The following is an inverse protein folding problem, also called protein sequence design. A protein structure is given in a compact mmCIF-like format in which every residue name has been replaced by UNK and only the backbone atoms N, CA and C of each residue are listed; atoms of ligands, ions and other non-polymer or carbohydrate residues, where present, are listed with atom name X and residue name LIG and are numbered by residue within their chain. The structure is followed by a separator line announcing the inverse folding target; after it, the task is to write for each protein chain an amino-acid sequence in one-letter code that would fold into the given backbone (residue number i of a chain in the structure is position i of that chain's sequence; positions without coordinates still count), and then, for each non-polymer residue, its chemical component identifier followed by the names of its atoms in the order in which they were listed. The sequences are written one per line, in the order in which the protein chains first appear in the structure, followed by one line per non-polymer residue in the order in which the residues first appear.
data_IF_278927299598
#
_entry.id   IF_278927299598
#
_cell.length_a   1.000
_cell.length_b   1.000
_cell.length_c   1.000
_cell.angle_alpha   90.00
_cell.angle_beta   90.00
_cell.angle_gamma   90.00
#
_symmetry.space_group_name_H-M   'P 1'
#
loop_
_entity.id
_entity.type
_entity.pdbx_description
1 polymer ?
#
# COMPACT_ATOMS: atom_id res chain seq x y z
N UNK A 1 36.62 10.64 1.71
CA UNK A 1 34.78 10.01 2.42
C UNK A 1 34.12 9.92 1.19
N UNK A 2 34.20 8.93 0.37
CA UNK A 2 32.87 8.88 -0.60
C UNK A 2 32.51 7.46 -0.77
N UNK A 3 33.22 6.71 0.30
CA UNK A 3 33.16 5.16 0.51
C UNK A 3 32.06 4.58 1.09
N UNK A 4 31.59 5.46 1.67
CA UNK A 4 30.93 5.38 3.19
C UNK A 4 29.18 5.99 2.69
N UNK A 5 29.46 6.98 2.04
CA UNK A 5 28.02 7.36 1.98
C UNK A 5 27.02 6.58 0.70
N UNK A 6 28.13 6.04 0.02
CA UNK A 6 27.32 4.97 -1.06
C UNK A 6 26.63 3.61 -0.40
N UNK A 7 27.46 3.25 0.68
CA UNK A 7 26.76 1.92 1.63
C UNK A 7 25.76 1.90 2.72
N UNK A 8 25.43 3.05 2.57
CA UNK A 8 24.19 3.90 3.45
C UNK A 8 23.06 3.49 2.71
N UNK A 9 23.31 4.28 1.32
CA UNK A 9 22.13 3.88 0.38
C UNK A 9 21.94 2.38 0.18
N UNK A 10 22.44 1.44 -0.06
CA UNK A 10 22.41 0.44 -0.14
C UNK A 10 21.71 -0.50 0.64
N UNK A 11 22.20 -0.58 2.04
CA UNK A 11 21.23 -1.04 2.97
C UNK A 11 19.36 -0.47 2.79
N UNK A 12 19.85 0.89 3.03
CA UNK A 12 18.08 1.25 2.81
C UNK A 12 17.44 0.70 1.56
N UNK A 13 17.74 0.71 0.73
CA UNK A 13 17.00 -0.67 -0.72
C UNK A 13 16.75 -1.80 -0.25
N UNK A 14 17.98 -2.37 0.57
CA UNK A 14 17.44 -3.96 0.84
C UNK A 14 16.30 -3.68 1.60
N UNK A 15 16.34 -2.94 2.72
CA UNK A 15 15.33 -2.69 3.80
C UNK A 15 13.76 -2.44 2.89
N UNK A 16 13.83 -1.76 2.42
CA UNK A 16 12.97 -1.13 1.47
C UNK A 16 12.25 -2.40 1.15
N UNK A 17 12.80 -3.01 0.30
CA UNK A 17 12.18 -4.92 -0.60
C UNK A 17 11.95 -5.61 0.51
N UNK A 18 12.88 -5.75 1.93
CA UNK A 18 12.29 -6.88 2.62
C UNK A 18 10.84 -6.18 3.39
N UNK A 19 10.58 -4.80 3.28
CA UNK A 19 9.11 -4.49 3.67
C UNK A 19 7.96 -4.60 2.22
N UNK A 20 8.33 -4.95 1.24
CA UNK A 20 7.54 -4.85 0.12
C UNK A 20 7.20 -6.23 0.33
N UNK A 21 8.25 -7.57 0.98
CA UNK A 21 8.47 -8.89 0.88
C UNK A 21 7.50 -9.36 1.68
N UNK A 22 7.61 -8.54 3.07
CA UNK A 22 6.61 -9.16 4.25
C UNK A 22 5.26 -8.26 4.47
N UNK A 23 5.02 -7.23 3.26
CA UNK A 23 3.70 -7.20 3.18
C UNK A 23 2.82 -7.76 2.32
N UNK A 24 3.56 -8.53 1.56
CA UNK A 24 2.88 -8.79 0.43
C UNK A 24 2.25 -10.17 0.96
N UNK A 25 3.43 -11.01 1.88
CA UNK A 25 2.97 -12.13 2.95
C UNK A 25 1.95 -12.00 4.27
N UNK A 26 1.90 -10.76 4.50
CA UNK A 26 1.20 -10.70 5.93
C UNK A 26 -0.17 -9.54 5.52
N UNK A 27 -0.18 -8.61 4.91
CA UNK A 27 -1.47 -7.95 4.50
C UNK A 27 -2.40 -8.66 4.04
N UNK A 28 -2.23 -9.10 3.23
CA UNK A 28 -3.56 -10.86 2.65
C UNK A 28 -4.24 -10.93 3.64
N UNK A 29 -3.03 -12.03 4.68
CA UNK A 29 -4.01 -12.63 6.05
C UNK A 29 -4.52 -11.47 6.88
N UNK A 30 -3.70 -10.51 7.28
CA UNK A 30 -4.93 -9.34 7.90
C UNK A 30 -5.75 -8.97 7.47
N UNK A 31 -6.05 -8.76 6.22
CA UNK A 31 -7.47 -8.09 5.56
C UNK A 31 -8.59 -9.32 5.28
N UNK A 32 -8.42 -10.46 4.75
CA UNK A 32 -8.79 -11.78 5.01
C UNK A 32 -9.51 -11.70 6.32
N UNK A 33 -8.58 -11.72 7.91
CA UNK A 33 -8.58 -12.03 9.01
C UNK A 33 -9.79 -10.64 9.57
N UNK A 34 -9.42 -9.47 9.28
CA UNK A 34 -10.43 -8.23 9.57
C UNK A 34 -12.13 -8.24 8.82
N UNK A 35 -11.56 -8.38 7.25
CA UNK A 35 -12.48 -8.17 6.78
C UNK A 35 -14.16 -8.30 7.25
N UNK A 36 -14.22 -9.43 7.57
CA UNK A 36 -15.78 -9.49 8.79
C UNK A 36 -16.18 -8.89 9.15
N UNK A 37 -15.47 -8.11 9.61
CA UNK A 37 -15.65 -6.49 10.90
C UNK A 37 -15.90 -5.57 10.06
N UNK A 38 -15.59 -5.38 9.04
CA UNK A 38 -15.14 -4.01 8.38
C UNK A 38 -16.57 -3.23 8.69
N UNK A 39 -16.84 -1.97 8.86
CA UNK A 39 -18.52 -1.39 8.32
C UNK A 39 -18.26 -1.07 7.34
N UNK A 40 -19.44 -1.43 6.56
CA UNK A 40 -20.10 -1.28 5.19
C UNK A 40 -19.64 0.59 4.59
N UNK A 41 -20.23 1.13 6.19
CA UNK A 41 -19.90 2.59 5.55
C UNK A 41 -18.23 3.44 5.18
N UNK A 42 -17.66 2.68 5.81
CA UNK A 42 -16.22 2.70 5.56
C UNK A 42 -15.43 2.23 3.84
N UNK A 43 -15.83 0.86 3.55
CA UNK A 43 -15.45 0.58 2.68
C UNK A 43 -16.19 1.19 1.24
N UNK A 44 -17.58 1.86 1.44
CA UNK A 44 -18.26 2.50 0.92
C UNK A 44 -17.57 4.18 0.47
N UNK A 45 -16.98 4.44 2.08
CA UNK A 45 -16.16 5.77 1.59
C UNK A 45 -15.36 5.90 1.14
N UNK A 46 -14.16 4.40 1.32
CA UNK A 46 -12.53 4.40 0.49
C UNK A 46 -13.20 4.37 -0.66
N UNK A 47 -13.93 3.68 -1.39
CA UNK A 47 -14.61 3.75 -3.02
C UNK A 47 -14.32 4.99 -3.75
N UNK A 48 -15.55 5.58 -2.44
CA UNK A 48 -15.92 7.15 -3.59
C UNK A 48 -14.32 7.97 -2.92
N UNK A 49 -13.40 7.48 -2.30
CA UNK A 49 -12.00 8.42 -2.32
C UNK A 49 -11.12 8.10 -3.36
N UNK A 50 -11.34 6.84 -3.50
CA UNK A 50 -10.43 5.88 -4.77
C UNK A 50 -11.48 6.55 -6.30
N UNK A 51 -12.60 6.39 -6.45
CA UNK A 51 -13.08 6.62 -7.85
C UNK A 51 -12.81 8.05 -8.36
N UNK A 52 -12.81 8.71 -6.89
CA UNK A 52 -12.41 10.40 -7.28
C UNK A 52 -11.06 10.40 -7.67
N UNK A 53 -10.24 10.13 -7.03
CA UNK A 53 -8.55 9.51 -7.12
C UNK A 53 -8.46 9.29 -8.95
N UNK A 54 -9.33 8.32 -9.15
CA UNK A 54 -9.58 7.87 -10.75
C UNK A 54 -10.33 8.38 -11.76
N UNK A 55 -11.07 9.01 -11.24
CA UNK A 55 -11.93 10.10 -12.09
C UNK A 55 -11.06 11.54 -12.59
N UNK A 56 -10.77 12.08 -11.61
CA UNK A 56 -9.80 13.76 -11.74
C UNK A 56 -8.66 13.39 -10.50
N UNK A 57 -7.33 12.68 -11.51
CA UNK A 57 -6.30 12.45 -10.87
C UNK A 57 -5.25 13.47 -10.32
N UNK A 58 -5.42 14.75 -10.71
CA UNK A 58 -5.14 16.64 -11.13
C UNK A 58 -5.32 16.66 -9.79
N UNK A 59 -6.98 16.18 -8.83
CA UNK A 59 -7.13 16.86 -7.60
C UNK A 59 -6.19 15.97 -6.69
N UNK A 60 -6.13 15.02 -6.67
CA UNK A 60 -5.03 14.11 -5.77
C UNK A 60 -3.78 14.85 -5.06
N UNK A 61 -3.63 15.19 -4.27
CA UNK A 61 -2.59 15.91 -3.58
C UNK A 61 -1.76 14.89 -2.54
N UNK A 62 -0.64 14.93 -2.45
CA UNK A 62 -0.09 13.75 -1.26
C UNK A 62 -0.61 13.42 -0.19
N UNK A 63 -0.96 14.13 0.72
CA UNK A 63 -1.98 13.83 1.70
C UNK A 63 -3.09 12.63 1.01
N UNK A 64 -3.47 13.08 0.30
CA UNK A 64 -4.79 12.53 -0.25
C UNK A 64 -4.89 11.27 -0.51
N UNK A 65 -3.53 11.19 -1.13
CA UNK A 65 -2.89 9.64 -1.23
C UNK A 65 -2.44 9.04 -0.18
N UNK A 66 -1.82 9.52 0.95
CA UNK A 66 -1.64 9.03 2.06
C UNK A 66 -2.39 8.59 2.78
N UNK A 67 -3.75 9.10 2.56
CA UNK A 67 -5.11 8.34 3.38
C UNK A 67 -5.51 7.53 2.56
N UNK A 68 -5.70 7.37 1.18
CA UNK A 68 -5.90 6.10 0.48
C UNK A 68 -4.76 5.03 0.99
N UNK A 69 -3.90 5.13 1.24
CA UNK A 69 -2.58 4.45 1.44
C UNK A 69 -2.90 3.85 2.73
N UNK A 70 -2.81 4.44 3.92
CA UNK A 70 -3.10 4.14 5.37
C UNK A 70 -4.84 3.66 5.50
N UNK A 71 -5.40 4.13 4.88
CA UNK A 71 -6.85 3.11 4.68
C UNK A 71 -6.62 1.73 4.22
N UNK A 72 -6.36 1.37 3.44
CA UNK A 72 -6.16 0.09 2.79
C UNK A 72 -5.34 -1.20 3.46
N UNK A 73 -4.16 -0.15 4.07
CA UNK A 73 -3.17 -1.29 4.30
C UNK A 73 -2.69 -0.88 6.18
N UNK A 74 -3.70 -0.53 6.79
CA UNK A 74 -3.67 -0.24 8.17
C UNK A 74 -4.94 0.34 8.77
N UNK A 75 -6.14 0.72 8.49
CA UNK A 75 -7.17 1.15 8.90
C UNK A 75 -8.19 -0.48 8.53
N UNK A 76 -8.06 -0.69 7.36
CA UNK A 76 -8.79 -1.92 7.13
C UNK A 76 -8.20 -3.22 7.76
N UNK A 77 -6.69 -3.44 8.15
CA UNK A 77 -6.33 -3.92 8.82
C UNK A 77 -6.25 -4.71 10.61
N UNK A 78 -6.78 -3.12 11.12
CA UNK A 78 -6.75 -2.97 11.74
C UNK A 78 -7.71 -4.25 13.13
N UNK A 79 -8.99 -4.54 12.43
CA UNK A 79 -9.69 -5.86 12.89
C UNK A 79 -9.03 -6.68 13.39
N UNK A 80 -8.07 -7.53 13.06
CA UNK A 80 -7.45 -8.62 13.15
C UNK A 80 -7.11 -9.15 13.85
N UNK A 81 -7.02 -10.32 14.69
CA UNK A 81 -7.03 -10.72 16.03
C UNK A 81 -5.15 -10.57 16.51
N UNK A 82 -4.70 -11.22 15.29
CA UNK A 82 -3.19 -11.15 15.68
C UNK A 82 -2.36 -9.78 15.66
N UNK A 83 -2.08 -9.68 17.02
CA UNK A 83 -1.41 -7.89 17.56
C UNK A 83 0.27 -8.32 17.39
N UNK A 84 0.74 -9.50 16.84
CA UNK A 84 2.13 -9.59 16.49
C UNK A 84 1.57 -9.17 14.54
N UNK A 85 1.48 -9.96 13.69
CA UNK A 85 0.76 -9.63 12.75
C UNK A 85 0.98 -8.45 12.51
N UNK A 86 0.01 -7.50 13.23
CA UNK A 86 -0.33 -6.26 12.79
C UNK A 86 1.39 -5.54 13.12
N UNK A 87 1.52 -5.49 14.46
CA UNK A 87 2.54 -4.75 14.67
C UNK A 87 4.25 -5.23 13.27
N UNK A 88 4.66 -6.34 12.80
CA UNK A 88 5.27 -6.55 12.10
C UNK A 88 4.78 -5.82 10.74
N UNK A 89 3.48 -5.70 10.43
CA UNK A 89 2.94 -5.48 9.36
C UNK A 89 3.40 -3.70 9.33
N UNK A 90 2.83 -2.95 10.36
CA UNK A 90 2.89 -1.55 10.92
C UNK A 90 4.62 -1.45 10.56
N UNK A 91 5.71 -1.89 10.83
CA UNK A 91 7.13 -1.62 11.13
C UNK A 91 7.32 -1.95 9.60
N UNK A 92 7.05 -2.84 9.24
CA UNK A 92 7.17 -2.88 7.12
C UNK A 92 6.65 -2.02 6.53
N UNK A 93 5.93 -0.95 7.00
CA UNK A 93 5.38 -0.04 6.38
C UNK A 93 6.49 1.32 5.69
N UNK A 94 7.28 1.09 5.71
CA UNK A 94 8.61 1.98 5.23
C UNK A 94 8.62 2.42 3.57
N UNK A 95 7.63 1.54 2.89
CA UNK A 95 7.57 1.73 1.31
C UNK A 95 6.39 2.84 1.26
N UNK A 96 5.64 2.57 2.17
CA UNK A 96 4.15 4.05 1.94
C UNK A 96 4.98 4.64 2.37
N UNK A 97 5.25 5.30 3.48
CA UNK A 97 6.30 6.58 4.11
C UNK A 97 7.23 7.13 2.36
N UNK A 98 7.96 6.20 2.03
CA UNK A 98 8.92 6.86 1.03
C UNK A 98 7.86 6.95 0.13
N UNK A 99 7.21 6.55 -0.20
CA UNK A 99 6.01 6.33 -1.11
C UNK A 99 5.67 8.23 -1.10
N UNK A 100 5.01 8.65 -0.09
CA UNK A 100 4.53 10.36 0.21
C UNK A 100 5.27 11.19 0.58
N UNK A 101 6.35 10.34 0.82
CA UNK A 101 7.46 11.41 1.12
C UNK A 101 8.09 12.11 -0.96
N UNK A 102 8.25 10.82 -1.85
CA UNK A 102 8.69 11.38 -2.63
C UNK A 102 7.52 11.95 -3.66
N UNK A 103 5.93 12.18 -3.13
CA UNK A 103 4.85 12.53 -3.71
C UNK A 103 5.01 14.01 -3.21
N UNK A 104 4.65 13.78 -2.34
CA UNK A 104 5.22 15.61 -1.88
C UNK A 104 6.28 16.24 -2.58
N UNK A 105 7.50 15.89 -2.41
CA UNK A 105 8.89 16.38 -2.72
C UNK A 105 8.22 16.68 -4.36
N UNK A 106 7.71 16.00 -5.02
CA UNK A 106 7.97 16.31 -6.61
C UNK A 106 6.69 16.87 -7.04
N UNK A 107 5.06 17.02 -6.19
CA UNK A 107 4.27 16.91 -6.67
C UNK A 107 3.93 15.86 -7.74
N UNK A 108 3.97 14.59 -7.69
CA UNK A 108 3.69 13.70 -8.57
C UNK A 108 1.80 13.33 -8.49
N UNK A 109 1.25 12.64 -9.47
CA UNK A 109 0.11 12.40 -9.27
C UNK A 109 0.03 10.48 -9.38
N UNK A 110 -0.89 10.00 -8.18
CA UNK A 110 -0.86 8.51 -8.24
C UNK A 110 -0.39 7.91 -9.63
N UNK A 111 -0.26 6.71 -9.42
CA UNK A 111 -0.03 5.80 -11.11
C UNK A 111 -1.88 4.80 -10.73
N UNK A 112 -2.27 5.57 -12.33
CA UNK A 112 -3.50 4.68 -12.29
C UNK A 112 -3.50 3.34 -12.36
N UNK A 113 -2.95 2.95 -12.45
CA UNK A 113 -2.91 0.98 -12.12
C UNK A 113 -2.57 0.68 -10.45
N UNK A 114 -2.23 1.13 -10.11
CA UNK A 114 -2.31 1.58 -8.31
C UNK A 114 -3.32 1.82 -7.92
N UNK A 115 -4.28 3.14 -8.13
CA UNK A 115 -5.38 3.25 -8.00
C UNK A 115 -6.26 2.38 -8.34
N UNK A 116 -6.65 1.45 -9.58
CA UNK A 116 -7.50 0.31 -9.80
C UNK A 116 -7.31 -0.62 -9.49
N UNK A 117 -5.70 -0.79 -8.87
CA UNK A 117 -5.76 -2.02 -7.77
C UNK A 117 -6.39 -2.08 -6.50
N UNK A 118 -6.01 -1.16 -5.85
CA UNK A 118 -6.78 -0.39 -4.94
C UNK A 118 -8.53 -0.73 -4.75
N UNK A 119 -8.80 -0.08 -5.98
CA UNK A 119 -10.80 0.02 -6.63
C UNK A 119 -11.08 -1.61 -5.93
N UNK A 120 -10.14 -2.15 -6.78
CA UNK A 120 -10.61 -3.82 -7.22
C UNK A 120 -10.81 -4.49 -5.74
N UNK A 121 -10.04 -4.48 -4.67
CA UNK A 121 -9.57 -5.05 -3.24
C UNK A 121 -11.08 -4.17 -2.78
N UNK A 122 -11.19 -3.09 -2.48
CA UNK A 122 -12.45 -2.65 -1.96
C UNK A 122 -13.73 -3.14 -2.52
N UNK A 123 -13.91 -3.36 -4.05
CA UNK A 123 -15.19 -3.51 -4.47
C UNK A 123 -15.32 -5.36 -3.71
N UNK A 124 -14.31 -5.76 -3.93
CA UNK A 124 -14.73 -7.31 -3.78
C UNK A 124 -15.04 -7.38 -2.23
N UNK A 125 -14.16 -6.55 -1.16
CA UNK A 125 -14.80 -6.55 0.48
C UNK A 125 -16.23 -6.15 0.26
N UNK A 126 -16.52 -5.02 -0.19
CA UNK A 126 -17.75 -4.72 -0.26
C UNK A 126 -19.08 -5.79 -0.56
N UNK A 127 -18.28 -6.86 -1.95
CA UNK A 127 -19.23 -7.70 -2.19
C UNK A 127 -19.13 -9.15 -1.54
N UNK A 128 -18.44 -8.97 -0.02
CA UNK A 128 -18.10 -10.25 0.81
C UNK A 128 -17.29 -11.07 0.20
N UNK A 129 -16.25 -10.96 -1.04
CA UNK A 129 -15.36 -11.79 -1.35
C UNK A 129 -14.12 -11.23 -1.03
N UNK A 130 -14.02 -11.81 0.39
CA UNK A 130 -12.71 -11.58 1.22
C UNK A 130 -11.69 -12.58 0.76
N UNK A 131 -11.72 -14.14 0.31
CA UNK A 131 -10.61 -14.24 0.15
C UNK A 131 -9.89 -13.72 -1.61
N UNK A 132 -11.13 -13.26 -2.37
CA UNK A 132 -10.63 -12.80 -4.13
C UNK A 132 -9.86 -11.28 -3.18
N UNK A 133 -11.06 -10.51 -2.41
CA UNK A 133 -10.17 -9.43 -1.88
C UNK A 133 -8.04 -9.26 -1.30
N UNK A 134 -8.07 -10.50 0.09
CA UNK A 134 -7.26 -11.21 -0.18
C UNK A 134 -6.34 -11.37 -1.23
N UNK A 135 -6.51 -12.18 -2.42
CA UNK A 135 -5.35 -12.58 -3.68
C UNK A 135 -5.66 -11.33 -4.27
N UNK A 136 -6.35 -10.64 -4.76
CA UNK A 136 -5.82 -9.21 -5.36
C UNK A 136 -5.14 -8.37 -4.38
N UNK A 137 -5.23 -8.42 -3.18
CA UNK A 137 -4.11 -7.40 -2.15
C UNK A 137 -2.57 -7.98 -2.62
N UNK A 138 -2.28 -9.17 -2.69
CA UNK A 138 -1.20 -10.10 -2.69
C UNK A 138 -0.47 -9.88 -4.15
N UNK A 139 -1.37 -9.62 -5.30
CA UNK A 139 -0.83 -9.47 -6.38
C UNK A 139 -0.55 -8.02 -6.82
N UNK A 140 -1.39 -6.83 -6.36
CA UNK A 140 -0.94 -5.81 -6.11
C UNK A 140 0.04 -5.26 -5.59
N UNK A 141 0.46 -6.11 -3.92
CA UNK A 141 1.78 -6.00 -3.55
C UNK A 141 3.07 -6.56 -4.56
N UNK A 142 3.11 -7.79 -5.14
CA UNK A 142 3.95 -8.19 -6.07
C UNK A 142 4.30 -7.40 -7.15
N UNK A 143 3.25 -6.62 -7.83
CA UNK A 143 3.50 -5.83 -8.73
C UNK A 143 4.29 -5.17 -8.81
N UNK A 144 4.48 -4.30 -7.54
CA UNK A 144 5.37 -2.87 -7.08
C UNK A 144 6.63 -3.56 -6.71
N UNK A 145 7.27 -4.67 -6.59
CA UNK A 145 8.35 -4.66 -6.32
C UNK A 145 9.35 -4.97 -7.46
N UNK A 146 9.00 -5.55 -8.29
CA UNK A 146 9.68 -5.40 -9.47
C UNK A 146 9.80 -4.01 -10.63
N UNK A 147 9.57 -3.34 -10.93
CA UNK A 147 9.79 -2.26 -11.66
C UNK A 147 10.46 -1.34 -11.15
N UNK A 148 10.28 -0.84 -9.70
CA UNK A 148 10.34 0.37 -8.48
C UNK A 148 12.62 0.24 -8.23
N UNK A 149 12.49 -1.36 -7.67
CA UNK A 149 13.71 -1.69 -7.84
C UNK A 149 14.89 -1.19 -9.05
N UNK A 150 13.90 -1.90 -10.42
CA UNK A 150 15.24 -1.69 -11.37
C UNK A 150 15.41 -0.27 -11.93
N UNK A 151 14.38 0.58 -11.24
CA UNK A 151 14.39 1.96 -11.37
C UNK A 151 15.50 2.47 -10.65
N UNK A 152 15.74 2.00 -9.36
CA UNK A 152 16.73 2.25 -8.28
C UNK A 152 17.95 1.83 -8.73
N UNK A 153 18.14 0.67 -9.45
CA UNK A 153 19.57 0.15 -9.65
C UNK A 153 19.98 0.89 -11.44
N UNK A 154 19.04 0.86 -11.74
CA UNK A 154 19.18 1.87 -13.35
C UNK A 154 19.85 3.44 -12.99
N UNK A 155 19.90 4.19 -11.86
CA UNK A 155 20.09 5.42 -11.25
C UNK A 155 21.45 5.71 -10.62
#
# INVERSE_FOLDING_TARGET
MTTVIAANGWTKLVLVRQDYELRTLLEPAAVRASAPTLPREKLEAALRDIERAIDDPGSIHAAALHHLETTLHDTFLAGASNRKLLATISHAHMPLIVNHAFYDAFRLHPEMGTLTEHRTVIELLLQGKFDAASEALAAAASSRTRPKLERFAAS
#
